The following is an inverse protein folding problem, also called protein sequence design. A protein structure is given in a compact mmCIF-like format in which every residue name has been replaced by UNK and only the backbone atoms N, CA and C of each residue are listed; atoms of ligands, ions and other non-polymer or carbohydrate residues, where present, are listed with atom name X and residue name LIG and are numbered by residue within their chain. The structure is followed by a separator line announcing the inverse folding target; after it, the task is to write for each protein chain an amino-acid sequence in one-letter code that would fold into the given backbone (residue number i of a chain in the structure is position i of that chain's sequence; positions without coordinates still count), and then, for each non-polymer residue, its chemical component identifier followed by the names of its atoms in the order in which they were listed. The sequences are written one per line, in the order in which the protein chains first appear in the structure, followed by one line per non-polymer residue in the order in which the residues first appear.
data_IF_284481308102
#
_entry.id   IF_284481308102
#
_cell.length_a   1.000
_cell.length_b   1.000
_cell.length_c   1.000
_cell.angle_alpha   90.00
_cell.angle_beta   90.00
_cell.angle_gamma   90.00
#
_symmetry.space_group_name_H-M   'P 1'
#
loop_
_entity.id
_entity.type
_entity.pdbx_description
1 polymer ?
#
# COMPACT_ATOMS: atom_id res chain seq x y z
N UNK A 1 -19.23 -10.75 1.08
CA UNK A 1 -19.09 -12.03 0.25
C UNK A 1 -18.50 -12.92 0.59
N UNK A 2 -18.29 -13.91 0.05
CA UNK A 2 -17.64 -15.32 -0.08
C UNK A 2 -16.20 -15.15 -0.89
N UNK A 3 -14.92 -14.94 -0.47
CA UNK A 3 -13.86 -14.84 -1.27
C UNK A 3 -12.97 -16.34 -1.01
N UNK A 4 -12.76 -17.29 -2.23
CA UNK A 4 -11.63 -18.41 -2.02
C UNK A 4 -10.15 -18.07 -2.12
N UNK A 5 -9.08 -18.66 -1.44
CA UNK A 5 -8.24 -18.70 -1.80
C UNK A 5 -7.21 -19.33 -2.58
N UNK A 6 -7.12 -18.32 -3.46
CA UNK A 6 -6.61 -19.15 -4.99
C UNK A 6 -5.15 -19.56 -4.65
N UNK A 7 -4.22 -19.48 -4.28
CA UNK A 7 -3.02 -18.83 -4.33
C UNK A 7 -2.56 -18.13 -3.51
N UNK A 8 -0.89 -18.50 -2.85
CA UNK A 8 -0.51 -17.09 -2.33
C UNK A 8 1.15 -17.04 -2.64
N UNK A 9 1.70 -15.56 -2.86
CA UNK A 9 3.06 -15.43 -3.65
C UNK A 9 3.58 -14.82 -2.10
N UNK A 10 4.70 -15.44 -2.26
CA UNK A 10 5.86 -14.47 -1.15
C UNK A 10 6.96 -13.52 -1.83
N UNK A 11 6.12 -12.38 -1.60
CA UNK A 11 6.58 -10.94 -1.84
C UNK A 11 8.61 -10.80 -1.45
N UNK A 12 8.24 -11.24 0.11
CA UNK A 12 9.82 -10.75 0.89
C UNK A 12 9.79 -11.84 1.97
N UNK A 13 10.36 -11.70 2.39
CA UNK A 13 10.52 -13.37 4.26
C UNK A 13 9.60 -12.74 4.50
N UNK A 14 8.93 -11.56 4.97
CA UNK A 14 7.77 -11.38 5.47
C UNK A 14 6.69 -10.75 5.05
N UNK A 15 6.52 -10.52 3.72
CA UNK A 15 5.52 -10.42 2.96
C UNK A 15 4.88 -10.84 2.22
N UNK A 16 3.68 -11.38 2.26
CA UNK A 16 2.95 -12.03 1.37
C UNK A 16 2.02 -11.44 0.37
N UNK A 17 1.74 -11.87 -0.62
CA UNK A 17 0.24 -11.32 -1.58
C UNK A 17 -0.67 -12.37 -1.72
N UNK A 18 -1.97 -12.46 -0.73
CA UNK A 18 -2.69 -13.93 -0.92
C UNK A 18 -3.94 -13.31 -1.81
N UNK A 19 -4.36 -14.46 -3.18
CA UNK A 19 -4.71 -14.29 -4.44
C UNK A 19 -6.59 -15.10 -3.85
N UNK A 20 -7.13 -13.78 -3.96
CA UNK A 20 -8.77 -14.40 -3.40
C UNK A 20 -9.37 -14.51 -5.01
N UNK A 21 -10.31 -15.05 -4.69
CA UNK A 21 -11.66 -15.53 -6.15
C UNK A 21 -12.78 -15.26 -5.49
N UNK A 22 -12.98 -14.20 -6.16
CA UNK A 22 -14.67 -13.79 -5.42
C UNK A 22 -16.04 -14.65 -6.42
N UNK A 23 -16.81 -15.17 -5.36
CA UNK A 23 -18.04 -15.54 -5.61
C UNK A 23 -18.56 -15.00 -7.37
N UNK A 24 -18.62 -14.13 -6.98
CA UNK A 24 -19.00 -12.90 -8.20
C UNK A 24 -18.06 -11.73 -8.09
N UNK A 25 -18.26 -11.26 -9.39
CA UNK A 25 -17.30 -10.00 -9.80
C UNK A 25 -17.46 -8.63 -8.87
N UNK A 26 -16.35 -8.52 -7.96
CA UNK A 26 -16.44 -6.96 -7.36
C UNK A 26 -15.58 -5.82 -8.04
N UNK A 27 -16.42 -5.07 -8.14
CA UNK A 27 -16.43 -3.85 -8.57
C UNK A 27 -15.85 -2.94 -7.58
N UNK A 28 -14.73 -2.25 -7.72
CA UNK A 28 -13.89 -0.97 -7.26
C UNK A 28 -13.38 -0.30 -7.73
N UNK A 29 -12.84 0.80 -7.11
CA UNK A 29 -11.56 1.92 -7.55
C UNK A 29 -10.22 1.55 -6.88
N UNK A 30 -9.12 1.74 -7.87
CA UNK A 30 -7.87 1.44 -7.28
C UNK A 30 -7.74 2.44 -5.84
N UNK A 31 -7.25 1.77 -5.50
CA UNK A 31 -6.04 2.57 -3.83
C UNK A 31 -7.83 2.33 -2.91
N UNK A 32 -8.91 1.72 -2.99
CA UNK A 32 -9.62 1.38 -1.92
C UNK A 32 -9.20 0.37 -1.49
N UNK A 33 -9.83 0.02 0.07
CA UNK A 33 -9.57 -1.28 0.92
C UNK A 33 -11.00 -1.68 0.92
N UNK A 34 -11.15 -3.48 1.91
CA UNK A 34 -12.13 -4.31 2.56
C UNK A 34 -11.57 -4.35 3.45
N UNK A 35 -12.73 -4.51 4.43
CA UNK A 35 -12.36 -5.70 5.70
C UNK A 35 -12.73 -7.18 5.29
N UNK A 36 -11.41 -7.80 5.96
CA UNK A 36 -11.11 -9.26 5.59
C UNK A 36 -11.49 -10.16 6.76
N UNK A 37 -12.55 -10.84 6.68
CA UNK A 37 -12.65 -11.45 8.20
C UNK A 37 -12.64 -13.31 7.73
N UNK A 38 -11.46 -13.52 8.65
CA UNK A 38 -10.99 -14.97 8.73
C UNK A 38 -11.16 -15.24 9.78
N UNK A 39 -12.29 -16.49 9.97
CA UNK A 39 -12.39 -17.17 10.78
C UNK A 39 -11.95 -17.98 11.70
N UNK A 40 -11.05 -18.52 13.12
CA UNK A 40 -10.44 -19.24 13.54
C UNK A 40 -10.66 -19.02 14.96
N UNK A 41 -10.57 -20.27 15.99
CA UNK A 41 -11.38 -20.75 17.15
C UNK A 41 -10.07 -19.77 18.32
N UNK A 42 -8.73 -19.64 18.09
CA UNK A 42 -7.65 -18.82 18.65
C UNK A 42 -8.27 -17.06 18.98
N UNK A 43 -9.22 -16.60 18.41
CA UNK A 43 -9.16 -15.00 17.94
C UNK A 43 -9.26 -14.05 19.52
N UNK A 44 -8.15 -13.39 19.30
CA UNK A 44 -7.58 -12.52 20.48
C UNK A 44 -8.75 -11.15 20.39
N UNK A 45 -8.41 -10.33 21.45
CA UNK A 45 -9.07 -9.72 21.73
C UNK A 45 -9.58 -8.68 21.08
N UNK A 46 -8.35 -8.42 19.72
CA UNK A 46 -8.69 -7.60 18.78
C UNK A 46 -9.59 -8.59 17.53
N UNK A 47 -10.03 -9.31 17.20
CA UNK A 47 -11.36 -10.27 16.83
C UNK A 47 -10.42 -11.15 15.57
N UNK A 48 -11.80 -11.27 14.57
CA UNK A 48 -11.39 -11.68 13.57
C UNK A 48 -10.96 -11.05 12.36
N UNK A 49 -11.00 -9.97 12.37
CA UNK A 49 -11.52 -8.62 10.91
C UNK A 49 -10.24 -7.88 10.69
N UNK A 50 -10.00 -7.59 9.78
CA UNK A 50 -8.85 -6.31 9.89
C UNK A 50 -9.43 -5.83 8.48
N UNK A 51 -8.74 -4.40 8.12
CA UNK A 51 -8.94 -3.47 7.02
C UNK A 51 -7.45 -4.06 5.98
N UNK A 52 -7.83 -3.70 5.13
CA UNK A 52 -6.74 -4.17 4.01
C UNK A 52 -7.00 -3.31 2.40
N UNK A 53 -6.03 -2.83 2.31
CA UNK A 53 -6.37 -2.52 0.63
C UNK A 53 -6.11 -3.19 0.00
N UNK A 54 -6.74 -3.02 -1.61
CA UNK A 54 -6.60 -4.08 -2.62
C UNK A 54 -5.66 -3.63 -3.09
N UNK A 55 -4.54 -4.33 -2.89
CA UNK A 55 -3.41 -4.31 -3.85
C UNK A 55 -3.74 -4.35 -5.45
N UNK A 56 -4.32 -5.41 -5.90
CA UNK A 56 -4.72 -5.72 -7.06
C UNK A 56 -5.51 -4.81 -7.41
N UNK A 57 -5.29 -4.51 -9.51
CA UNK A 57 -5.94 -3.45 -10.09
C UNK A 57 -7.70 -4.45 -10.01
N UNK A 58 -8.46 -2.66 -10.11
CA UNK A 58 -9.86 -3.11 -10.51
C UNK A 58 -10.24 -4.08 -12.19
N UNK A 59 -9.18 -3.75 -13.02
CA UNK A 59 -9.34 -4.99 -14.03
C UNK A 59 -8.73 -5.98 -13.85
N UNK A 60 -8.41 -6.87 -12.78
CA UNK A 60 -7.77 -8.24 -12.26
C UNK A 60 -8.85 -8.59 -12.37
N UNK A 61 -8.93 -10.31 -12.55
CA UNK A 61 -10.18 -10.85 -12.26
C UNK A 61 -9.65 -11.57 -10.49
N UNK A 62 -8.70 -11.83 -9.94
CA UNK A 62 -8.10 -12.09 -8.77
C UNK A 62 -7.91 -10.55 -7.77
N UNK A 63 -8.78 -10.66 -6.76
CA UNK A 63 -8.62 -9.40 -5.85
C UNK A 63 -7.06 -9.77 -4.60
N UNK A 64 -6.53 -8.88 -4.92
CA UNK A 64 -5.28 -9.40 -3.94
C UNK A 64 -5.30 -8.33 -2.15
N UNK A 65 -4.88 -9.23 -1.50
CA UNK A 65 -4.64 -8.30 -0.35
C UNK A 65 -2.97 -8.30 0.09
N UNK A 66 -2.22 -7.96 0.26
CA UNK A 66 -0.49 -7.92 0.69
C UNK A 66 -0.47 -7.46 2.04
N UNK A 67 0.07 -8.14 2.73
CA UNK A 67 0.47 -8.05 3.62
C UNK A 67 1.62 -8.01 4.44
N UNK A 68 2.15 -7.77 5.64
CA UNK A 68 3.63 -7.69 6.43
C UNK A 68 3.12 -8.38 7.15
N UNK A 69 3.62 -9.57 7.87
CA UNK A 69 4.02 -10.78 8.94
C UNK A 69 4.93 -9.80 10.16
N UNK A 70 4.94 -10.13 10.80
CA UNK A 70 5.84 -9.83 12.06
C UNK A 70 6.27 -11.17 12.42
N UNK A 71 7.81 -10.86 12.97
CA UNK A 71 8.57 -11.83 13.14
C UNK A 71 7.93 -13.23 14.55
N UNK A 72 7.51 -12.24 15.59
CA UNK A 72 7.05 -12.82 16.70
C UNK A 72 5.68 -12.02 17.08
N UNK A 73 5.00 -12.28 17.91
CA UNK A 73 3.81 -11.93 18.46
C UNK A 73 2.60 -11.27 17.61
N UNK A 74 2.34 -11.58 16.64
CA UNK A 74 1.37 -10.97 15.47
C UNK A 74 -0.03 -11.52 16.44
N UNK A 75 -1.03 -10.46 15.92
CA UNK A 75 -2.18 -11.08 15.91
C UNK A 75 -2.88 -12.74 15.80
N UNK A 76 -3.77 -13.05 16.23
CA UNK A 76 -4.48 -14.59 16.37
C UNK A 76 -4.71 -14.58 14.90
N UNK A 77 -5.63 -13.21 13.94
CA UNK A 77 -6.09 -13.07 12.72
C UNK A 77 -4.94 -13.04 11.68
N UNK A 78 -3.46 -12.90 12.03
CA UNK A 78 -2.62 -12.70 11.35
C UNK A 78 -2.13 -14.22 11.25
N UNK A 79 -1.91 -14.74 12.20
CA UNK A 79 -1.48 -16.47 12.09
C UNK A 79 -2.76 -17.15 11.53
N UNK A 80 -3.48 -17.14 11.80
CA UNK A 80 -4.95 -17.44 11.20
C UNK A 80 -4.52 -17.14 9.50
N UNK A 81 -4.79 -16.05 9.30
CA UNK A 81 -4.33 -15.84 7.48
C UNK A 81 -2.61 -16.52 7.10
N UNK A 82 -2.00 -16.36 7.82
CA UNK A 82 -0.87 -16.92 7.49
C UNK A 82 -0.55 -18.61 7.27
N UNK A 83 -1.24 -19.52 8.16
CA UNK A 83 -1.64 -20.66 7.99
C UNK A 83 -3.02 -21.11 7.18
N UNK A 84 -3.39 -20.06 6.42
CA UNK A 84 -4.58 -20.56 5.21
C UNK A 84 -3.92 -21.43 3.74
N UNK A 85 -4.68 -22.04 3.44
CA UNK A 85 -3.80 -22.74 2.06
C UNK A 85 -4.91 -22.24 1.06
N UNK A 86 -4.89 -22.80 -0.49
CA UNK A 86 -5.29 -22.43 -1.15
C UNK A 86 -6.53 -23.61 -1.26
N UNK A 87 -7.77 -22.78 -1.34
CA UNK A 87 -9.63 -22.98 -1.28
C UNK A 87 -9.80 -22.98 0.15
N UNK A 88 -9.23 -22.22 1.00
CA UNK A 88 -9.78 -21.72 2.41
C UNK A 88 -10.74 -20.28 1.75
N UNK A 89 -11.83 -20.59 2.52
CA UNK A 89 -12.68 -19.43 2.05
C UNK A 89 -12.55 -18.33 3.23
N UNK A 90 -12.78 -16.98 3.30
CA UNK A 90 -12.80 -15.79 3.75
C UNK A 90 -14.31 -15.25 3.65
N UNK A 91 -14.48 -13.90 4.46
CA UNK A 91 -15.59 -13.03 4.31
C UNK A 91 -14.78 -11.68 4.03
N UNK A 92 -15.26 -11.12 2.42
CA UNK A 92 -14.62 -10.12 1.93
C UNK A 92 -15.87 -8.95 2.16
N UNK A 93 -16.03 -7.69 2.88
CA UNK A 93 -16.98 -6.68 2.73
C UNK A 93 -16.48 -6.15 1.25
N UNK A 94 -17.83 -5.13 1.12
CA UNK A 94 -18.00 -4.14 0.27
C UNK A 94 -16.58 -3.21 0.39
N UNK A 95 -15.95 -2.78 -0.90
CA UNK A 95 -15.05 -2.00 -0.83
C UNK A 95 -15.52 -0.66 -0.27
N UNK A 96 -14.29 0.00 0.17
CA UNK A 96 -14.87 1.50 1.11
C UNK A 96 -13.04 2.16 0.38
N UNK A 97 -13.03 3.10 1.06
CA UNK A 97 -12.64 4.43 0.95
C UNK A 97 -12.07 5.00 -0.08
N UNK A 98 -11.88 6.62 -0.24
CA UNK A 98 -11.77 7.91 -0.96
C UNK A 98 -10.10 8.06 -1.19
N UNK A 99 -9.05 6.94 -0.84
CA UNK A 99 -7.62 7.24 -1.29
C UNK A 99 -7.16 6.70 -2.77
N UNK A 100 -7.49 7.66 -3.64
CA UNK A 100 -7.87 7.04 -5.23
C UNK A 100 -7.59 8.26 -6.12
N UNK A 101 -7.61 7.77 -7.31
CA UNK A 101 -7.20 8.82 -8.22
C UNK A 101 -7.70 9.90 -8.59
N UNK A 102 -7.10 11.17 -8.26
CA UNK A 102 -8.11 12.01 -8.50
C UNK A 102 -8.65 12.07 -10.17
N UNK A 103 -9.96 12.56 -10.59
CA UNK A 103 -10.59 12.73 -11.55
C UNK A 103 -10.13 13.15 -12.89
N UNK A 104 -9.08 14.43 -12.21
CA UNK A 104 -8.09 15.12 -13.39
C UNK A 104 -6.47 14.53 -13.72
N UNK A 105 -6.59 13.42 -14.86
CA UNK A 105 -5.99 12.97 -15.23
C UNK A 105 -4.32 13.68 -15.13
N UNK A 106 -4.79 15.40 -15.77
CA UNK A 106 -3.11 15.93 -15.85
C UNK A 106 -2.71 16.64 -14.33
N UNK A 107 -3.55 15.98 -13.31
CA UNK A 107 -3.07 16.63 -11.73
C UNK A 107 -1.57 16.03 -11.55
N UNK A 108 -0.69 16.71 -11.00
CA UNK A 108 0.73 16.25 -11.08
C UNK A 108 0.11 15.84 -9.32
N UNK A 109 0.93 14.53 -9.03
CA UNK A 109 1.09 13.66 -7.69
C UNK A 109 2.40 13.30 -7.62
N UNK A 110 2.47 13.28 -6.05
CA UNK A 110 3.56 12.47 -5.28
C UNK A 110 2.86 11.45 -4.64
N UNK A 111 3.47 10.42 -5.02
CA UNK A 111 3.17 9.39 -4.20
C UNK A 111 4.47 9.06 -2.85
N UNK A 112 3.88 8.90 -1.57
CA UNK A 112 4.74 8.16 -0.70
C UNK A 112 3.94 7.16 0.04
N UNK A 113 5.05 6.14 -0.10
CA UNK A 113 4.78 4.90 0.31
C UNK A 113 5.78 4.69 1.47
N UNK A 114 5.53 4.29 2.93
CA UNK A 114 5.93 3.67 4.38
C UNK A 114 5.84 2.11 4.59
N UNK A 115 6.85 1.44 3.94
CA UNK A 115 6.47 -0.11 4.11
C UNK A 115 5.83 -0.42 3.13
N UNK A 116 4.19 -1.61 4.28
CA UNK A 116 3.25 -2.22 3.30
C UNK A 116 2.38 -1.07 2.84
N UNK A 117 2.25 0.08 2.92
CA UNK A 117 1.29 1.36 2.93
C UNK A 117 2.09 1.62 0.98
N UNK A 118 2.55 0.66 0.24
CA UNK A 118 2.50 0.73 -1.05
C UNK A 118 1.69 0.01 -1.57
N UNK A 119 0.96 -1.02 -0.97
CA UNK A 119 -0.35 -1.50 -1.71
C UNK A 119 -1.22 -0.60 -2.35
N UNK A 120 -1.88 0.66 -1.93
CA UNK A 120 -2.98 1.57 -2.84
C UNK A 120 -2.10 1.80 -3.97
N UNK A 121 -1.04 2.37 -3.85
CA UNK A 121 0.36 2.90 -5.06
C UNK A 121 -0.14 1.43 -6.35
N UNK A 122 0.47 0.32 -5.56
CA UNK A 122 0.40 -0.99 -6.38
C UNK A 122 -0.56 -0.85 -7.21
N UNK A 123 -1.89 -0.90 -6.60
CA UNK A 123 -3.23 -0.91 -7.39
C UNK A 123 -3.51 0.04 -8.24
N UNK A 124 -3.42 1.16 -8.29
CA UNK A 124 -3.35 2.13 -8.87
C UNK A 124 -2.38 2.21 -10.13
N UNK A 125 -0.72 2.23 -9.87
CA UNK A 125 -0.04 2.13 -10.94
C UNK A 125 -0.65 0.73 -11.70
N UNK A 126 -0.82 0.02 -11.75
CA UNK A 126 -1.32 -1.60 -12.15
C UNK A 126 -2.38 -1.16 -12.94
N UNK A 127 -3.18 -0.70 -12.51
CA UNK A 127 -4.92 0.23 -12.98
C UNK A 127 -4.41 0.95 -14.21
N UNK A 128 -3.32 2.06 -13.72
CA UNK A 128 -2.79 2.73 -14.94
C UNK A 128 -2.48 2.44 -16.40
N UNK A 129 -1.46 1.38 -16.05
CA UNK A 129 -0.87 0.07 -16.70
C UNK A 129 -1.79 -0.33 -17.87
N UNK A 130 -2.96 -1.36 -16.76
CA UNK A 130 -3.51 -2.05 -17.63
C UNK A 130 -4.88 -1.28 -18.95
N UNK A 131 -4.74 0.07 -18.49
CA UNK A 131 -5.37 0.94 -18.85
C UNK A 131 -4.87 1.65 -20.03
N UNK A 132 -3.62 1.88 -19.93
CA UNK A 132 -2.91 2.73 -21.00
C UNK A 132 -2.97 3.95 -20.67
N UNK A 133 -3.38 4.03 -19.37
CA UNK A 133 -3.78 5.72 -19.07
C UNK A 133 -2.28 6.13 -18.55
N UNK A 134 -1.73 7.47 -18.98
CA UNK A 134 -0.15 7.98 -18.21
C UNK A 134 -0.69 9.27 -17.00
N UNK A 135 -0.17 9.40 -16.45
CA UNK A 135 -0.17 10.14 -15.47
C UNK A 135 1.29 11.05 -14.88
N UNK A 136 1.37 12.11 -14.72
CA UNK A 136 2.83 12.66 -14.31
C UNK A 136 2.46 12.68 -12.31
N UNK A 137 3.12 11.42 -12.51
CA UNK A 137 3.47 10.84 -10.97
C UNK A 137 5.12 10.84 -10.62
N UNK A 138 4.87 11.50 -9.20
CA UNK A 138 6.75 11.44 -9.03
C UNK A 138 6.13 9.77 -7.66
N UNK A 139 7.41 9.38 -7.47
CA UNK A 139 7.16 8.23 -6.45
C UNK A 139 8.28 7.98 -5.44
N UNK A 140 8.42 7.60 -4.12
CA UNK A 140 8.93 7.51 -2.97
C UNK A 140 8.42 6.65 -1.92
N UNK A 141 9.23 5.46 -1.86
CA UNK A 141 8.97 4.58 -1.06
C UNK A 141 10.04 4.21 -0.21
N UNK A 142 9.60 4.30 1.32
CA UNK A 142 10.74 4.29 2.16
C UNK A 142 10.38 2.82 3.07
N UNK A 143 11.74 1.83 2.77
CA UNK A 143 11.22 0.10 3.73
C UNK A 143 12.22 0.39 4.51
N UNK A 144 12.40 -0.79 5.28
CA UNK A 144 13.81 -0.82 6.23
C UNK A 144 15.08 -1.78 5.63
N UNK A 145 14.65 -2.24 4.44
CA UNK A 145 15.82 -2.84 3.79
C UNK A 145 15.99 -3.25 2.68
N UNK A 146 16.75 -3.82 1.20
CA UNK A 146 16.70 -3.50 0.55
C UNK A 146 15.67 -4.88 0.04
N UNK A 147 15.37 -5.99 0.91
CA UNK A 147 15.24 -7.22 0.55
C UNK A 147 13.45 -6.73 0.63
N UNK A 148 13.20 -5.81 1.65
CA UNK A 148 11.64 -5.29 1.49
C UNK A 148 10.76 -4.32 0.17
N UNK A 149 11.82 -4.67 -0.66
CA UNK A 149 11.50 -3.53 -2.10
C UNK A 149 10.36 -4.31 -2.80
N UNK A 150 9.67 -4.82 -2.65
CA UNK A 150 8.59 -5.10 -3.89
C UNK A 150 7.67 -4.63 -4.93
N UNK A 151 7.42 -5.26 -6.06
CA UNK A 151 6.43 -4.69 -6.73
C UNK A 151 7.26 -4.04 -8.02
N UNK A 152 8.82 -4.44 -8.13
CA UNK A 152 9.09 -3.28 -9.18
C UNK A 152 8.86 -3.87 -10.56
N UNK A 153 7.63 -5.22 -11.02
CA UNK A 153 7.45 -5.67 -12.15
C UNK A 153 6.57 -4.53 -12.28
N UNK A 154 5.69 -4.14 -11.46
CA UNK A 154 4.52 -2.91 -11.79
C UNK A 154 5.27 -1.43 -12.02
N UNK A 155 6.10 -1.20 -11.41
CA UNK A 155 6.73 -0.06 -11.74
C UNK A 155 7.51 0.43 -12.95
N UNK A 156 8.21 -1.01 -13.65
CA UNK A 156 8.62 -1.16 -14.97
C UNK A 156 7.49 -0.94 -15.67
N UNK A 157 6.34 -1.85 -15.47
CA UNK A 157 4.99 -1.79 -16.81
C UNK A 157 4.39 -0.56 -16.44
N UNK A 158 4.36 0.20 -15.30
CA UNK A 158 3.98 1.19 -15.36
C UNK A 158 4.65 2.63 -16.03
N UNK A 159 5.92 2.19 -16.26
CA UNK A 159 7.18 3.25 -16.72
C UNK A 159 7.50 4.49 -15.86
N UNK A 160 6.75 3.78 -14.46
CA UNK A 160 6.98 4.76 -12.81
C UNK A 160 8.32 4.72 -12.56
N UNK A 161 9.06 5.53 -12.58
CA UNK A 161 10.26 5.92 -11.80
C UNK A 161 9.89 5.94 -10.66
N UNK A 162 10.87 5.42 -9.43
CA UNK A 162 10.62 5.42 -8.17
C UNK A 162 12.16 5.75 -7.48
N UNK A 163 11.86 6.48 -6.64
CA UNK A 163 13.03 7.09 -5.71
C UNK A 163 12.80 5.53 -4.26
N UNK A 164 14.04 4.99 -3.58
CA UNK A 164 12.99 4.06 -2.49
C UNK A 164 14.26 4.81 -1.91
N UNK A 165 13.95 4.97 -0.38
CA UNK A 165 14.80 5.53 0.58
C UNK A 165 14.74 4.34 1.40
N UNK A 166 16.02 3.82 1.99
CA UNK A 166 16.19 2.57 3.06
C UNK A 166 16.76 2.94 4.15
N UNK A 167 16.07 2.53 5.41
CA UNK A 167 16.21 3.18 7.00
C UNK A 167 17.70 2.43 7.16
N UNK A 168 17.67 1.41 7.36
CA UNK A 168 18.22 0.51 7.28
C UNK A 168 19.33 -0.77 6.02
N UNK A 169 20.05 0.51 5.13
CA UNK A 169 20.75 -0.27 3.91
C UNK A 169 21.90 -1.36 4.40
N UNK A 170 22.10 -1.69 3.36
CA UNK A 170 23.73 -2.70 3.31
C UNK A 170 24.58 -1.60 2.64
N UNK A 171 26.08 -1.87 3.07
CA UNK A 171 26.94 -1.43 2.59
C UNK A 171 26.97 -1.03 1.12
N UNK A 172 26.61 -1.91 0.76
CA UNK A 172 26.10 -1.65 -0.79
C UNK A 172 25.38 -1.00 -1.75
N UNK A 173 24.43 -0.40 -0.75
CA UNK A 173 23.22 0.43 -1.04
C UNK A 173 23.48 1.63 -1.33
N UNK A 174 23.29 1.84 -3.08
CA UNK A 174 23.30 3.19 -3.86
C UNK A 174 22.58 4.17 -3.74
N UNK A 175 21.40 4.40 -3.11
CA UNK A 175 20.41 4.85 -3.01
C UNK A 175 19.80 5.74 -1.95
N UNK A 176 18.99 6.43 -1.82
CA UNK A 176 18.88 7.14 -0.73
C UNK A 176 18.80 6.34 0.65
N UNK A 177 18.94 7.04 1.61
CA UNK A 177 19.12 6.52 2.87
C UNK A 177 18.66 6.85 3.96
N UNK A 178 17.79 6.39 4.95
CA UNK A 178 16.90 7.00 6.42
C UNK A 178 15.92 7.04 5.81
N UNK A 179 15.12 7.99 6.30
CA UNK A 179 13.71 8.67 6.34
C UNK A 179 13.14 9.19 5.43
N UNK A 180 11.81 9.57 4.84
CA UNK A 180 11.36 10.22 4.23
C UNK A 180 11.75 11.16 4.45
N UNK A 181 11.79 12.85 4.08
CA UNK A 181 11.35 14.27 4.62
C UNK A 181 10.92 14.71 3.44
N UNK A 182 9.82 16.20 4.27
CA UNK A 182 9.15 17.11 3.51
C UNK A 182 10.37 17.51 2.34
N UNK A 183 11.11 18.30 2.76
CA UNK A 183 11.91 18.30 1.63
C UNK A 183 12.77 17.54 0.59
N UNK A 184 12.76 16.10 0.79
CA UNK A 184 12.79 15.52 -0.63
C UNK A 184 11.43 15.38 -1.69
N UNK A 185 9.96 15.37 -0.65
CA UNK A 185 8.77 15.60 -1.60
C UNK A 185 9.48 16.51 -2.35
N UNK A 186 9.57 18.04 -1.34
CA UNK A 186 9.55 19.24 -1.99
C UNK A 186 10.55 19.43 -3.27
N UNK A 187 11.85 18.59 -3.01
CA UNK A 187 12.84 18.68 -4.08
C UNK A 187 12.73 17.84 -5.30
N UNK A 188 11.54 16.80 -5.02
CA UNK A 188 11.64 15.64 -6.43
C UNK A 188 10.57 16.71 -7.10
N UNK A 189 9.28 17.56 -6.64
CA UNK A 189 8.20 17.35 -7.89
C UNK A 189 8.32 19.18 -7.39
N UNK A 190 8.85 20.27 -6.71
CA UNK A 190 8.53 21.52 -6.75
C UNK A 190 6.97 21.89 -6.63
N UNK A 191 5.98 21.45 -5.78
CA UNK A 191 4.94 21.41 -5.91
C UNK A 191 4.00 22.64 -6.28
N UNK A 192 3.16 22.38 -7.02
CA UNK A 192 2.55 23.76 -7.24
C UNK A 192 1.02 23.75 -6.69
N UNK A 193 0.24 24.81 -6.96
CA UNK A 193 -1.14 24.84 -6.35
C UNK A 193 -2.33 23.41 -6.59
N UNK A 194 -2.08 23.06 -7.71
CA UNK A 194 -2.65 21.95 -8.07
C UNK A 194 -1.83 20.17 -7.91
N UNK A 195 -0.89 20.50 -7.18
CA UNK A 195 -0.28 19.12 -6.77
C UNK A 195 -0.20 18.18 -5.84
N UNK A 196 -1.23 16.90 -5.88
CA UNK A 196 -1.36 16.09 -4.71
C UNK A 196 -0.44 15.20 -4.12
N UNK A 197 0.02 15.50 -2.73
CA UNK A 197 0.73 14.55 -2.27
C UNK A 197 0.18 13.24 -1.51
N UNK A 198 -0.36 12.70 -1.83
CA UNK A 198 -0.40 11.17 -1.74
C UNK A 198 0.47 10.39 -0.72
N UNK A 199 0.28 9.98 0.59
CA UNK A 199 1.01 9.24 1.53
C UNK A 199 0.09 8.35 2.42
N UNK A 200 0.44 6.86 2.28
CA UNK A 200 0.57 5.96 2.71
C UNK A 200 1.64 4.86 3.51
N UNK A 201 1.29 4.68 4.90
CA UNK A 201 1.87 3.80 5.48
C UNK A 201 1.19 3.73 6.98
N UNK A 202 2.21 3.66 7.90
CA UNK A 202 2.09 3.74 9.19
C UNK A 202 1.74 4.97 9.79
N UNK A 203 0.48 5.43 10.89
CA UNK A 203 -0.16 6.45 11.31
C UNK A 203 1.22 8.03 11.72
N UNK A 204 1.98 7.52 11.87
CA UNK A 204 3.33 8.20 12.37
C UNK A 204 3.62 8.54 11.35
N UNK A 205 4.19 8.02 10.03
CA UNK A 205 4.73 8.55 9.41
C UNK A 205 3.90 9.81 8.21
N UNK A 206 2.65 9.29 8.11
CA UNK A 206 2.03 10.35 7.73
C UNK A 206 1.32 11.24 8.45
N UNK A 207 1.19 10.90 9.63
CA UNK A 207 0.88 12.74 10.81
C UNK A 207 2.42 13.30 10.65
N UNK A 208 3.66 12.80 10.73
CA UNK A 208 4.38 13.54 10.69
C UNK A 208 4.57 14.35 9.09
N UNK A 209 4.37 13.73 8.21
CA UNK A 209 4.60 14.34 6.99
C UNK A 209 3.73 15.39 6.34
N UNK A 210 2.34 15.23 7.02
CA UNK A 210 1.42 16.24 6.89
C UNK A 210 1.79 17.02 7.41
N UNK A 211 2.03 17.41 8.83
CA UNK A 211 2.62 18.00 9.52
C UNK A 211 3.62 19.28 8.99
N UNK A 212 5.07 18.24 8.40
CA UNK A 212 6.16 19.13 7.90
C UNK A 212 5.70 19.80 6.75
N UNK A 213 4.78 19.27 5.44
CA UNK A 213 4.45 19.65 4.42
C UNK A 213 3.72 20.93 4.77
N UNK A 214 2.68 20.80 5.36
CA UNK A 214 2.03 22.24 5.95
C UNK A 214 2.98 23.07 6.21
N UNK A 215 3.79 22.89 6.93
CA UNK A 215 4.73 24.02 8.00
C UNK A 215 5.81 24.69 6.10
N UNK A 216 5.44 23.68 5.70
CA UNK A 216 6.18 23.83 4.24
C UNK A 216 5.60 24.50 3.29
N UNK A 217 4.36 24.85 3.41
CA UNK A 217 3.49 25.56 3.07
C UNK A 217 2.25 24.93 1.71
N UNK A 218 2.35 23.53 2.00
CA UNK A 218 1.39 23.09 1.40
C UNK A 218 0.34 22.96 2.33
N UNK A 219 -0.75 22.94 1.34
CA UNK A 219 -2.61 23.56 1.69
C UNK A 219 -3.23 22.23 1.99
N UNK A 220 -4.04 21.97 2.82
CA UNK A 220 -4.93 20.85 3.37
C UNK A 220 -5.19 20.26 2.63
N UNK A 221 -5.83 20.66 1.33
CA UNK A 221 -6.28 20.09 0.31
C UNK A 221 -5.11 19.15 -0.57
N UNK A 222 -4.28 19.74 -0.49
CA UNK A 222 -3.15 19.12 -1.56
C UNK A 222 -2.55 17.62 -0.69
N UNK A 223 -2.59 18.04 0.99
CA UNK A 223 -2.26 16.07 1.69
C UNK A 223 -3.32 15.31 1.19
N UNK A 224 -3.16 13.84 0.90
CA UNK A 224 -4.15 12.92 1.25
C UNK A 224 -3.59 11.95 2.01
N UNK A 225 -4.17 11.62 2.86
CA UNK A 225 -3.56 10.14 3.66
C UNK A 225 -4.53 9.42 3.67
N UNK A 226 -3.65 8.05 3.66
CA UNK A 226 -4.31 6.77 3.95
C UNK A 226 -3.25 5.96 5.13
N UNK A 227 -4.13 5.62 6.42
CA UNK A 227 -2.73 5.03 7.27
C UNK A 227 -3.26 3.63 7.86
N UNK A 228 -2.79 3.01 8.88
CA UNK A 228 -3.04 1.90 9.12
C UNK A 228 -3.10 1.69 10.33
N UNK A 229 -3.78 1.83 10.97
CA UNK A 229 -4.25 1.90 12.89
C UNK A 229 -3.52 0.91 13.33
N UNK A 230 -2.50 1.39 14.03
CA UNK A 230 -2.00 -0.28 15.15
C UNK A 230 -0.83 -0.77 14.23
N UNK A 231 -0.47 -0.48 13.14
CA UNK A 231 0.67 -0.61 12.00
C UNK A 231 1.64 -0.05 12.74
N UNK A 232 1.74 -0.08 14.36
CA UNK A 232 3.16 0.62 14.78
C UNK A 232 4.45 -0.05 14.83
N UNK A 233 5.21 0.70 14.27
CA UNK A 233 6.95 0.13 14.13
C UNK A 233 7.20 -0.89 14.17
N UNK A 234 8.10 -1.07 13.47
CA UNK A 234 9.54 -2.10 13.00
C UNK A 234 10.07 -1.50 11.72
N UNK A 235 9.83 -0.12 11.73
CA UNK A 235 10.98 0.61 10.59
C UNK A 235 11.64 1.70 11.28
#
# INVERSE_FOLDING_TARGET
MIVTLDHIHDEADNIRTFFWRPEKPLQYTAGQFIELTVKHDDADDRGERRWFTLSSSPTQELLTVTTKFAAENGSSFKRALRDMQPGDTAIMSDPMGDFVLPKLAQTPLVFVAGGIGITPFHSMLQYLADSGESRPIKMLVAVRNEQEIIFQDTFDKANQHVTFVVSEPSPAWGGERGRITAEMIIGLEQPTEDTLVYVSGPEELVESLHADLAKAGLKKHQLVGDFFPNYSAGI
#
